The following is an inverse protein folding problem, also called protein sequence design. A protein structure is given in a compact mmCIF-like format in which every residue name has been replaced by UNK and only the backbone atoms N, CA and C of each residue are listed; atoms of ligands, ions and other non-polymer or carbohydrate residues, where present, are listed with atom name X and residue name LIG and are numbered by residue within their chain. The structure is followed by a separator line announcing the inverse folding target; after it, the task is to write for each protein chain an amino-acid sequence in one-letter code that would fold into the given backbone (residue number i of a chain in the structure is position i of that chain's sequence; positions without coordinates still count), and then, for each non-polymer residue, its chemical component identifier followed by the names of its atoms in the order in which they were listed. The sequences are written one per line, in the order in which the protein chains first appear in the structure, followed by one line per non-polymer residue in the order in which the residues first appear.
data_IF_792003519327
#
_entry.id   IF_792003519327
#
_cell.length_a   1.000
_cell.length_b   1.000
_cell.length_c   1.000
_cell.angle_alpha   90.00
_cell.angle_beta   90.00
_cell.angle_gamma   90.00
#
_symmetry.space_group_name_H-M   'P 1'
#
loop_
_entity.id
_entity.type
_entity.pdbx_description
1 polymer ?
#
# COMPACT_ATOMS: atom_id res chain seq x y z
N UNK A 1 23.22 70.64 -15.43
CA UNK A 1 21.85 70.92 -15.06
C UNK A 1 21.00 70.37 -15.95
N UNK A 2 20.48 68.88 -15.43
CA UNK A 2 19.33 68.77 -15.55
C UNK A 2 18.28 68.98 -16.31
N UNK A 3 17.80 67.59 -17.66
CA UNK A 3 16.77 67.08 -17.04
C UNK A 3 15.80 67.60 -17.71
N UNK A 4 14.47 67.19 -18.56
CA UNK A 4 13.69 65.39 -17.93
C UNK A 4 13.25 65.36 -19.90
N UNK A 5 13.63 64.20 -20.00
CA UNK A 5 11.71 63.57 -20.06
C UNK A 5 10.66 63.30 -21.00
N UNK A 6 11.14 62.43 -22.40
CA UNK A 6 9.97 62.38 -22.99
C UNK A 6 9.24 61.28 -22.62
N UNK A 7 7.60 61.34 -22.19
CA UNK A 7 7.17 60.30 -21.84
C UNK A 7 6.50 59.45 -23.06
N UNK A 8 6.57 58.26 -23.45
CA UNK A 8 6.06 57.41 -24.08
C UNK A 8 4.70 56.92 -24.08
N UNK A 9 4.48 56.38 -25.23
CA UNK A 9 3.25 55.44 -25.71
C UNK A 9 2.28 55.15 -24.52
N UNK A 10 0.83 56.05 -24.86
CA UNK A 10 0.02 55.33 -23.98
C UNK A 10 -0.60 54.33 -25.14
N UNK A 11 -0.42 53.33 -24.59
CA UNK A 11 -1.04 52.20 -25.62
C UNK A 11 -2.67 52.31 -25.63
N UNK A 12 -3.87 51.93 -26.14
CA UNK A 12 -4.88 51.48 -25.57
C UNK A 12 -5.36 50.58 -25.35
N UNK A 13 -6.72 50.50 -24.20
CA UNK A 13 -6.95 49.05 -23.80
C UNK A 13 -7.50 48.13 -25.14
N UNK A 14 -7.26 47.13 -24.54
CA UNK A 14 -7.82 46.08 -25.18
C UNK A 14 -9.30 45.72 -25.33
N UNK A 15 -10.03 45.01 -26.12
CA UNK A 15 -11.24 44.46 -26.76
C UNK A 15 -11.43 43.88 -25.64
N UNK A 16 -12.40 43.41 -25.58
CA UNK A 16 -13.20 42.35 -25.04
C UNK A 16 -13.55 41.12 -26.24
N UNK A 17 -13.07 40.23 -26.37
CA UNK A 17 -13.57 39.16 -27.22
C UNK A 17 -15.12 38.57 -26.81
N UNK A 18 -15.65 37.96 -27.85
CA UNK A 18 -16.88 37.34 -28.03
C UNK A 18 -16.84 35.66 -26.70
N UNK A 19 -17.63 36.75 -26.04
CA UNK A 19 -18.23 35.47 -24.87
C UNK A 19 -18.95 34.19 -25.63
N UNK A 20 -18.07 33.09 -24.84
CA UNK A 20 -18.46 31.72 -25.10
C UNK A 20 -19.84 31.38 -24.62
N UNK A 21 -20.87 30.60 -25.58
CA UNK A 21 -22.31 30.29 -24.91
C UNK A 21 -22.03 29.27 -24.42
N UNK A 22 -22.35 28.90 -22.81
CA UNK A 22 -22.59 27.94 -22.28
C UNK A 22 -23.16 26.79 -22.86
N UNK A 23 -22.28 25.57 -22.97
CA UNK A 23 -23.28 24.30 -23.14
C UNK A 23 -24.69 23.90 -22.88
N UNK A 24 -25.67 23.61 -23.73
CA UNK A 24 -27.02 23.21 -23.14
C UNK A 24 -27.30 22.25 -21.91
N UNK A 25 -27.95 22.16 -20.98
CA UNK A 25 -28.35 21.51 -20.07
C UNK A 25 -29.04 20.26 -20.53
N UNK A 26 -28.98 19.00 -20.41
CA UNK A 26 -29.67 17.95 -20.42
C UNK A 26 -30.35 17.79 -19.45
N UNK A 27 -31.77 17.73 -19.94
CA UNK A 27 -33.37 17.79 -19.64
C UNK A 27 -33.61 15.80 -18.91
N UNK A 28 -33.94 16.11 -17.79
CA UNK A 28 -34.08 14.81 -16.85
C UNK A 28 -34.86 13.72 -17.81
N UNK A 29 -34.28 12.34 -18.02
CA UNK A 29 -35.07 11.28 -18.66
C UNK A 29 -36.71 11.48 -17.83
N UNK A 30 -38.01 11.05 -18.04
CA UNK A 30 -39.37 10.63 -17.66
C UNK A 30 -39.11 9.70 -16.46
N UNK A 31 -39.35 9.47 -15.37
CA UNK A 31 -39.49 7.81 -14.19
C UNK A 31 -40.41 7.13 -14.93
N UNK A 32 -39.99 6.06 -15.48
CA UNK A 32 -40.74 4.99 -16.05
C UNK A 32 -41.69 4.29 -14.77
N UNK A 33 -42.83 4.37 -14.41
CA UNK A 33 -43.69 3.70 -13.43
C UNK A 33 -43.57 2.64 -13.29
N UNK A 34 -42.90 1.71 -12.38
CA UNK A 34 -42.75 0.40 -12.12
C UNK A 34 -44.30 -0.26 -11.94
N UNK A 35 -44.99 -1.07 -12.42
CA UNK A 35 -46.37 -1.60 -11.86
C UNK A 35 -46.25 -2.67 -10.67
N UNK A 36 -46.28 -2.81 -9.79
CA UNK A 36 -46.62 -3.75 -8.72
C UNK A 36 -46.69 -5.28 -8.72
N UNK A 37 -46.65 -5.97 -8.50
CA UNK A 37 -46.85 -7.40 -8.00
C UNK A 37 -47.01 -8.45 -9.27
N UNK A 38 -46.45 -9.28 -8.80
CA UNK A 38 -46.58 -10.80 -9.53
C UNK A 38 -45.35 -11.52 -8.52
N UNK A 39 -46.29 -12.39 -7.75
CA UNK A 39 -45.90 -13.77 -6.91
C UNK A 39 -45.08 -14.97 -7.54
N UNK A 40 -43.79 -14.93 -8.03
CA UNK A 40 -43.33 -15.44 -9.06
C UNK A 40 -42.77 -16.89 -8.34
N UNK A 41 -43.06 -17.73 -7.67
CA UNK A 41 -42.39 -19.06 -7.06
C UNK A 41 -40.43 -18.74 -7.66
N UNK A 42 -39.63 -18.74 -6.31
CA UNK A 42 -38.37 -18.75 -6.38
C UNK A 42 -38.33 -20.60 -7.35
N UNK A 43 -37.41 -20.77 -8.23
CA UNK A 43 -36.93 -22.12 -8.25
C UNK A 43 -35.88 -21.97 -7.00
N UNK A 44 -35.73 -23.67 -7.05
CA UNK A 44 -35.37 -24.16 -5.74
C UNK A 44 -33.36 -23.79 -5.96
N UNK A 45 -32.81 -23.30 -5.17
CA UNK A 45 -31.50 -23.12 -5.14
C UNK A 45 -30.67 -24.11 -5.43
N UNK A 46 -29.53 -24.10 -6.52
CA UNK A 46 -28.99 -25.32 -6.61
C UNK A 46 -28.09 -25.29 -4.92
N UNK A 47 -27.45 -26.59 -4.62
CA UNK A 47 -27.10 -27.06 -3.15
C UNK A 47 -25.78 -26.29 -3.42
N UNK A 48 -25.31 -25.70 -2.16
CA UNK A 48 -24.03 -25.01 -2.21
C UNK A 48 -22.83 -25.90 -2.99
N UNK A 49 -21.64 -25.71 -3.58
CA UNK A 49 -20.86 -26.48 -3.69
C UNK A 49 -19.89 -27.07 -2.49
N UNK A 50 -20.33 -28.46 -2.36
CA UNK A 50 -19.96 -29.34 -0.88
C UNK A 50 -18.78 -28.57 -0.64
N UNK A 51 -18.78 -28.08 0.69
CA UNK A 51 -17.08 -28.11 1.58
C UNK A 51 -16.30 -28.80 0.75
N UNK A 52 -15.23 -28.33 0.30
CA UNK A 52 -14.05 -28.66 -0.43
C UNK A 52 -13.19 -28.58 0.65
N UNK A 53 -13.50 -29.67 1.93
CA UNK A 53 -12.23 -30.30 2.51
C UNK A 53 -11.27 -29.93 1.99
N UNK A 54 -9.88 -29.58 3.01
CA UNK A 54 -8.86 -28.50 2.55
C UNK A 54 -7.96 -30.43 2.30
N UNK A 55 -7.61 -30.15 0.62
CA UNK A 55 -7.24 -31.82 0.43
C UNK A 55 -5.99 -31.29 1.28
N UNK A 56 -5.89 -32.05 2.78
CA UNK A 56 -3.54 -32.33 2.66
C UNK A 56 -3.19 -31.65 1.42
N UNK A 57 -2.60 -30.35 1.83
CA UNK A 57 -1.67 -29.91 1.05
C UNK A 57 -0.18 -31.25 0.31
N UNK A 58 -0.83 -31.81 -0.56
CA UNK A 58 0.22 -32.69 -0.95
C UNK A 58 1.53 -31.91 -1.14
N UNK A 59 2.25 -31.99 -0.60
CA UNK A 59 3.80 -31.76 -0.38
C UNK A 59 4.36 -32.28 -1.92
N UNK A 60 4.28 -31.59 -3.16
CA UNK A 60 4.50 -32.08 -4.36
C UNK A 60 6.43 -32.24 -3.38
N UNK A 61 6.92 -33.53 -3.20
CA UNK A 61 8.04 -33.26 -3.63
C UNK A 61 8.54 -33.66 -4.81
N UNK A 62 8.44 -32.79 -5.37
CA UNK A 62 9.45 -32.75 -6.54
C UNK A 62 10.63 -33.06 -6.45
N UNK A 63 10.60 -34.79 -7.24
CA UNK A 63 12.23 -35.03 -7.44
C UNK A 63 13.26 -34.49 -7.77
N UNK A 64 14.29 -34.28 -6.98
CA UNK A 64 15.25 -33.56 -7.48
C UNK A 64 15.91 -34.17 -8.58
N UNK A 65 15.54 -34.65 -9.97
CA UNK A 65 15.16 -35.11 -11.51
C UNK A 65 14.67 -34.23 -12.65
N UNK A 66 13.96 -33.26 -12.42
CA UNK A 66 13.14 -32.22 -13.31
C UNK A 66 14.66 -31.43 -13.40
N UNK A 67 15.34 -31.31 -14.77
CA UNK A 67 15.78 -30.59 -15.26
C UNK A 67 15.32 -28.99 -15.60
N UNK A 68 13.70 -29.50 -15.66
CA UNK A 68 13.31 -28.13 -16.22
C UNK A 68 12.68 -27.74 -14.97
N UNK A 69 12.95 -27.93 -13.79
CA UNK A 69 12.73 -27.55 -12.33
C UNK A 69 13.74 -26.49 -12.00
N UNK A 70 15.13 -27.43 -12.35
CA UNK A 70 16.70 -26.66 -11.59
C UNK A 70 16.55 -25.57 -13.05
N UNK A 71 16.58 -25.26 -13.96
CA UNK A 71 16.69 -24.16 -15.00
C UNK A 71 15.23 -22.81 -14.28
N UNK A 72 14.40 -23.31 -13.67
CA UNK A 72 13.49 -22.52 -12.90
C UNK A 72 14.18 -22.09 -11.88
N UNK A 73 15.19 -22.81 -11.14
CA UNK A 73 15.78 -22.40 -10.15
C UNK A 73 16.93 -21.44 -10.20
N UNK A 74 17.77 -21.73 -11.17
CA UNK A 74 18.89 -20.88 -12.19
C UNK A 74 18.34 -19.44 -12.55
N UNK A 75 16.61 -19.11 -12.99
CA UNK A 75 16.50 -18.03 -13.54
C UNK A 75 16.11 -17.25 -12.54
N UNK A 76 15.10 -17.89 -11.29
CA UNK A 76 14.57 -17.25 -10.36
C UNK A 76 16.20 -16.97 -8.98
N UNK A 77 16.97 -17.39 -9.01
CA UNK A 77 18.00 -16.96 -8.51
C UNK A 77 18.98 -16.08 -9.02
N UNK A 78 19.22 -16.03 -10.54
CA UNK A 78 19.55 -14.67 -11.15
C UNK A 78 18.57 -13.69 -11.00
N UNK A 79 17.59 -13.52 -11.16
CA UNK A 79 16.40 -12.36 -11.00
C UNK A 79 16.41 -11.93 -9.92
N UNK A 80 16.18 -12.58 -8.94
CA UNK A 80 16.16 -12.52 -7.23
C UNK A 80 17.69 -11.52 -6.92
N UNK A 81 18.75 -12.07 -7.20
CA UNK A 81 19.70 -11.26 -6.82
C UNK A 81 20.07 -10.22 -7.14
N UNK A 82 19.82 -10.19 -8.88
CA UNK A 82 19.61 -8.35 -9.86
C UNK A 82 18.80 -7.69 -8.55
N UNK A 83 17.64 -7.91 -8.50
CA UNK A 83 16.55 -7.14 -7.45
C UNK A 83 17.30 -6.98 -6.36
N UNK A 84 17.93 -8.11 -5.56
CA UNK A 84 18.41 -7.75 -4.08
C UNK A 84 19.57 -6.47 -4.75
N UNK A 85 20.85 -6.59 -5.30
CA UNK A 85 21.59 -5.60 -5.89
C UNK A 85 20.65 -4.41 -6.02
N UNK A 86 20.00 -4.14 -6.78
CA UNK A 86 18.90 -2.85 -7.11
C UNK A 86 18.66 -2.56 -5.34
N UNK A 87 18.11 -3.30 -4.41
CA UNK A 87 17.78 -2.85 -3.02
C UNK A 87 18.38 -2.11 -2.29
N UNK A 88 19.90 -2.95 -2.53
CA UNK A 88 21.18 -2.78 -1.73
C UNK A 88 21.40 -1.60 -2.44
N UNK A 89 21.71 -0.71 -3.56
CA UNK A 89 21.84 0.33 -4.17
C UNK A 89 20.75 1.39 -3.68
N UNK A 90 19.95 1.17 -3.48
CA UNK A 90 19.08 2.11 -3.27
C UNK A 90 19.02 2.03 -1.44
N UNK A 91 19.45 1.24 -0.45
CA UNK A 91 20.00 1.51 0.79
C UNK A 91 21.12 2.20 0.34
N UNK A 92 21.99 1.92 0.00
CA UNK A 92 23.16 2.99 0.19
C UNK A 92 22.74 4.03 -0.27
N UNK A 93 22.02 4.35 -1.53
CA UNK A 93 21.49 5.98 -1.66
C UNK A 93 21.09 6.33 -0.55
N UNK A 94 20.24 5.98 0.23
CA UNK A 94 19.77 6.24 1.62
C UNK A 94 20.81 6.64 2.55
N UNK A 95 21.83 5.56 2.38
CA UNK A 95 22.61 6.14 3.82
C UNK A 95 23.16 7.23 3.22
N UNK A 96 23.76 7.35 2.04
CA UNK A 96 24.62 8.44 1.29
C UNK A 96 24.07 9.70 1.35
N UNK A 97 22.55 9.72 1.81
CA UNK A 97 21.56 11.00 1.99
C UNK A 97 21.33 11.65 0.24
N UNK A 98 21.95 10.92 -0.75
CA UNK A 98 21.58 10.81 -2.25
C UNK A 98 19.88 11.05 -2.59
N UNK A 99 19.16 12.11 -2.94
CA UNK A 99 18.05 11.39 -3.73
C UNK A 99 17.09 11.76 -3.11
N UNK A 100 15.91 11.55 -3.37
CA UNK A 100 14.62 11.26 -2.77
C UNK A 100 14.27 9.99 -1.75
N UNK A 101 14.74 9.89 -0.65
CA UNK A 101 14.39 8.74 0.49
C UNK A 101 12.93 7.78 0.09
N UNK A 102 11.87 8.59 -0.22
CA UNK A 102 10.85 8.16 -0.69
C UNK A 102 11.22 7.45 -2.11
N UNK A 103 11.65 7.65 -2.78
CA UNK A 103 11.81 6.89 -4.39
C UNK A 103 12.65 6.18 -4.44
N UNK A 104 14.11 5.94 -3.75
CA UNK A 104 14.70 4.40 -3.21
C UNK A 104 13.62 3.39 -2.48
N UNK A 105 12.87 4.39 -1.58
CA UNK A 105 11.80 3.36 -0.29
C UNK A 105 10.76 2.30 -1.22
N UNK A 106 10.60 3.19 -2.08
CA UNK A 106 9.18 2.80 -3.53
C UNK A 106 9.95 1.69 -4.51
N UNK A 107 11.42 2.08 -4.87
CA UNK A 107 12.24 0.84 -5.50
C UNK A 107 12.36 -0.33 -4.70
N UNK A 108 13.07 -0.23 -3.19
CA UNK A 108 12.65 -1.27 -2.51
C UNK A 108 12.04 -2.06 -2.17
N UNK A 109 10.47 -1.40 -2.08
CA UNK A 109 9.32 -2.39 -1.20
C UNK A 109 8.82 -2.93 -3.57
N UNK A 110 9.15 -2.04 -4.14
CA UNK A 110 9.01 -3.33 -5.51
C UNK A 110 9.61 -4.45 -6.04
N UNK A 111 11.06 -4.01 -5.34
CA UNK A 111 12.02 -5.54 -6.12
C UNK A 111 11.62 -6.71 -4.93
N UNK A 112 11.40 -5.88 -3.59
CA UNK A 112 11.19 -7.73 -2.62
C UNK A 112 9.68 -7.49 -2.96
N UNK A 113 8.62 -7.01 -3.67
CA UNK A 113 7.09 -7.83 -4.00
C UNK A 113 7.37 -8.76 -5.23
N UNK A 114 8.47 -8.38 -5.66
CA UNK A 114 8.62 -9.38 -7.40
C UNK A 114 9.05 -10.22 -6.61
N UNK A 115 10.87 -10.48 -5.61
CA UNK A 115 11.11 -11.55 -5.33
C UNK A 115 9.99 -12.15 -4.53
N UNK A 116 9.06 -11.67 -3.28
CA UNK A 116 8.28 -12.27 -2.77
C UNK A 116 7.13 -13.18 -3.65
N UNK A 117 6.98 -12.72 -5.15
CA UNK A 117 5.63 -13.26 -5.82
C UNK A 117 6.71 -14.76 -6.57
N UNK A 118 7.82 -14.07 -6.84
CA UNK A 118 8.64 -15.49 -7.90
C UNK A 118 8.99 -16.98 -6.62
N UNK A 119 9.31 -16.74 -5.65
CA UNK A 119 9.68 -17.52 -4.43
C UNK A 119 8.01 -18.43 -4.14
N UNK A 120 6.83 -17.43 -4.11
CA UNK A 120 5.99 -18.15 -4.17
C UNK A 120 5.39 -18.77 -5.25
N UNK A 121 5.95 -18.93 -6.52
CA UNK A 121 5.87 -19.42 -7.90
C UNK A 121 6.22 -20.72 -7.46
N UNK A 122 7.68 -20.67 -7.12
CA UNK A 122 8.51 -21.96 -6.82
C UNK A 122 8.43 -22.46 -5.71
N UNK A 123 6.83 -22.20 -4.69
CA UNK A 123 6.71 -23.13 -3.20
C UNK A 123 7.21 -22.39 -2.03
N UNK A 124 8.69 -21.82 -2.74
CA UNK A 124 9.31 -21.78 -1.41
C UNK A 124 8.37 -20.46 -0.05
N UNK A 125 7.83 -20.88 0.48
CA UNK A 125 7.00 -20.44 1.19
C UNK A 125 7.47 -19.74 2.78
N UNK A 126 8.39 -20.33 3.00
CA UNK A 126 8.88 -19.44 4.27
C UNK A 126 9.55 -18.12 3.85
N UNK A 127 10.46 -18.74 2.68
CA UNK A 127 11.00 -17.39 2.20
C UNK A 127 10.58 -16.25 1.57
N UNK A 128 9.18 -16.54 1.13
CA UNK A 128 8.15 -15.60 0.88
C UNK A 128 7.90 -15.27 2.03
N UNK A 129 7.26 -15.42 3.14
CA UNK A 129 7.04 -14.89 4.60
C UNK A 129 7.97 -14.36 5.10
N UNK A 130 8.94 -14.43 4.83
CA UNK A 130 10.72 -13.67 5.35
C UNK A 130 10.62 -12.08 4.78
N UNK A 131 10.25 -12.49 2.96
CA UNK A 131 10.74 -10.98 2.12
C UNK A 131 9.04 -10.37 2.32
N UNK A 132 7.82 -11.12 3.04
CA UNK A 132 6.50 -10.01 3.49
C UNK A 132 7.37 -9.14 4.76
N UNK A 133 7.80 -10.00 5.47
CA UNK A 133 8.53 -8.97 6.75
C UNK A 133 9.48 -7.92 6.33
N UNK A 134 10.00 -8.49 5.61
CA UNK A 134 10.72 -7.08 5.05
C UNK A 134 10.10 -5.85 4.74
N UNK A 135 9.20 -6.51 3.53
CA UNK A 135 8.23 -5.13 2.89
C UNK A 135 8.06 -4.45 3.97
N UNK A 136 7.14 -5.14 5.02
CA UNK A 136 6.72 -4.50 6.22
C UNK A 136 7.72 -3.84 7.39
N UNK A 137 8.92 -4.10 6.96
CA UNK A 137 10.45 -3.60 7.63
C UNK A 137 10.53 -2.02 6.94
N UNK A 138 10.70 -2.05 5.27
CA UNK A 138 10.66 -1.24 4.59
C UNK A 138 9.81 0.23 4.75
N UNK A 139 8.40 -0.55 4.81
CA UNK A 139 7.31 0.63 5.35
C UNK A 139 7.56 0.83 6.53
N UNK A 140 7.80 0.73 7.55
CA UNK A 140 7.98 0.86 9.10
C UNK A 140 8.89 2.04 8.70
N UNK A 141 10.28 1.52 8.47
CA UNK A 141 11.21 2.78 8.19
C UNK A 141 10.85 4.19 7.23
N UNK A 142 10.27 4.12 6.53
CA UNK A 142 9.15 5.26 5.99
C UNK A 142 8.61 6.23 6.83
N UNK A 143 8.19 5.51 7.40
CA UNK A 143 7.22 6.72 9.14
C UNK A 143 7.77 6.69 9.90
N UNK A 144 9.38 5.62 10.20
CA UNK A 144 10.64 6.19 11.31
C UNK A 144 11.47 5.32 11.52
N UNK A 145 12.83 6.70 10.78
CA UNK A 145 13.91 6.31 10.77
C UNK A 145 14.97 5.63 11.30
N UNK A 146 14.07 5.90 12.53
CA UNK A 146 14.78 5.78 13.44
C UNK A 146 15.71 4.00 13.85
N UNK A 147 15.40 3.49 13.02
CA UNK A 147 15.20 1.97 13.67
C UNK A 147 15.60 0.94 12.55
N UNK A 148 15.54 1.40 11.06
CA UNK A 148 15.48 0.69 10.22
C UNK A 148 16.38 0.47 8.74
N UNK A 149 17.31 1.53 8.86
CA UNK A 149 17.85 1.51 7.61
C UNK A 149 19.46 0.22 7.77
N UNK A 150 19.89 0.15 9.08
CA UNK A 150 21.19 -0.80 9.37
C UNK A 150 20.18 -2.27 9.31
N UNK A 151 19.21 -2.45 9.59
CA UNK A 151 18.29 -3.62 9.73
C UNK A 151 18.05 -3.90 7.87
N UNK A 152 17.37 -3.38 7.21
CA UNK A 152 17.30 -3.51 6.10
C UNK A 152 18.38 -4.04 5.09
N UNK A 153 19.07 -3.28 5.28
CA UNK A 153 20.80 -3.33 4.73
C UNK A 153 21.62 -4.99 4.83
N UNK A 154 21.74 -5.03 5.95
CA UNK A 154 21.59 -6.79 6.96
C UNK A 154 20.60 -7.59 6.27
N UNK A 155 19.34 -7.37 6.25
CA UNK A 155 18.21 -7.74 5.49
C UNK A 155 18.57 -8.31 3.91
N UNK A 156 19.38 -7.35 3.29
CA UNK A 156 19.46 -7.74 1.31
C UNK A 156 20.37 -8.79 1.64
N UNK A 157 20.96 -8.29 2.79
CA UNK A 157 22.37 -9.09 2.28
C UNK A 157 22.19 -10.81 2.82
N UNK A 158 21.53 -10.85 3.81
CA UNK A 158 21.14 -12.25 4.02
C UNK A 158 20.08 -12.80 3.44
N UNK A 159 19.03 -12.01 2.70
CA UNK A 159 18.34 -12.80 2.01
C UNK A 159 18.93 -12.88 0.51
N UNK A 160 19.93 -12.35 0.41
CA UNK A 160 21.08 -12.95 -0.68
C UNK A 160 20.96 -14.51 -0.24
N UNK A 161 21.75 -14.50 0.09
CA UNK A 161 22.18 -15.67 1.13
C UNK A 161 21.62 -16.91 0.48
N UNK A 162 20.13 -16.59 1.45
CA UNK A 162 19.20 -17.29 1.45
C UNK A 162 18.31 -17.69 0.48
N UNK A 163 18.21 -16.82 -1.06
CA UNK A 163 17.93 -17.12 -2.08
C UNK A 163 19.10 -17.76 -2.71
N UNK A 164 20.07 -17.60 -2.92
CA UNK A 164 21.44 -18.65 -3.32
C UNK A 164 21.51 -20.29 -3.01
N UNK A 165 21.58 -20.37 -1.64
CA UNK A 165 21.03 -21.18 -0.63
C UNK A 165 19.40 -22.41 -1.17
N UNK A 166 18.59 -21.59 -1.25
CA UNK A 166 17.16 -21.80 -1.76
C UNK A 166 16.98 -22.92 -3.23
N UNK A 167 18.14 -22.47 -4.15
CA UNK A 167 18.19 -22.13 -5.29
C UNK A 167 19.04 -23.53 -5.71
N UNK A 168 20.42 -23.90 -4.90
CA UNK A 168 21.58 -25.03 -4.55
C UNK A 168 20.39 -26.20 -4.00
N UNK A 169 19.84 -25.89 -3.34
CA UNK A 169 19.09 -27.14 -2.39
C UNK A 169 17.91 -27.35 -3.17
N UNK A 170 16.89 -26.30 -3.46
CA UNK A 170 15.68 -26.87 -4.02
C UNK A 170 14.48 -26.68 -2.97
N UNK A 171 15.28 -26.45 -1.54
CA UNK A 171 14.15 -26.70 -0.34
C UNK A 171 14.29 -25.08 0.27
N UNK A 172 12.85 -24.87 0.68
CA UNK A 172 12.43 -24.03 1.47
C UNK A 172 13.29 -23.41 2.51
N UNK A 173 13.86 -22.15 2.78
CA UNK A 173 14.64 -21.91 3.38
C UNK A 173 14.09 -20.62 4.66
N UNK A 174 14.63 -20.36 5.22
CA UNK A 174 14.01 -18.80 6.27
C UNK A 174 15.12 -18.56 7.30
N UNK A 175 15.06 -17.71 7.52
CA UNK A 175 16.14 -17.18 8.65
C UNK A 175 15.04 -16.81 9.97
N UNK A 176 14.95 -17.50 11.05
CA UNK A 176 13.54 -17.12 11.61
C UNK A 176 14.06 -15.83 12.52
N UNK A 177 15.24 -15.70 12.93
CA UNK A 177 16.00 -14.34 13.50
C UNK A 177 15.82 -12.77 12.88
N UNK A 178 16.04 -13.04 11.85
CA UNK A 178 15.84 -12.07 10.32
C UNK A 178 14.13 -11.80 10.57
N UNK A 179 13.57 -12.71 10.51
CA UNK A 179 11.94 -13.07 10.27
C UNK A 179 11.79 -12.12 11.54
N UNK A 180 12.12 -12.53 12.57
CA UNK A 180 11.58 -12.04 14.20
C UNK A 180 11.93 -10.35 14.52
N UNK A 181 13.12 -10.07 14.10
CA UNK A 181 13.67 -9.13 14.13
C UNK A 181 13.05 -7.83 13.10
N UNK A 182 12.22 -7.94 11.85
CA UNK A 182 11.71 -7.09 10.56
C UNK A 182 10.87 -7.06 11.77
N UNK A 183 9.58 -8.43 12.29
CA UNK A 183 8.35 -8.13 13.01
C UNK A 183 8.29 -7.10 13.81
N UNK A 184 9.45 -6.92 14.60
CA UNK A 184 9.38 -6.29 16.02
C UNK A 184 9.37 -4.75 15.76
N UNK A 185 10.55 -4.83 14.20
CA UNK A 185 10.72 -3.15 14.00
C UNK A 185 10.02 -2.83 13.35
N UNK A 186 9.31 -3.40 12.56
CA UNK A 186 7.85 -3.24 11.74
C UNK A 186 6.43 -2.55 12.36
N UNK A 187 6.42 -3.57 13.84
CA UNK A 187 5.33 -3.31 14.74
C UNK A 187 5.51 -1.47 15.16
N UNK A 188 6.51 -0.69 14.89
CA UNK A 188 7.36 0.67 15.58
C UNK A 188 6.93 0.21 17.15
N UNK A 189 7.56 1.19 18.30
CA UNK A 189 7.55 1.30 19.63
C UNK A 189 5.67 1.46 19.75
N UNK A 190 5.45 0.13 20.40
CA UNK A 190 3.74 -0.05 20.94
C UNK A 190 3.27 1.56 21.23
N UNK A 191 2.16 1.79 20.52
CA UNK A 191 1.12 2.87 21.21
C UNK A 191 1.48 3.20 22.23
N UNK A 192 1.92 3.62 23.63
CA UNK A 192 1.67 4.46 24.81
C UNK A 192 -0.13 4.40 25.02
N UNK A 193 -0.48 3.45 26.42
CA UNK A 193 -2.21 3.16 26.25
C UNK A 193 -2.73 4.84 26.14
N UNK A 194 -3.36 5.21 24.92
CA UNK A 194 -4.10 6.22 24.70
C UNK A 194 -4.99 5.94 26.04
N UNK A 195 -5.32 7.69 26.80
CA UNK A 195 -6.25 7.74 27.87
C UNK A 195 -7.63 7.31 27.11
N UNK A 196 -8.28 6.09 27.94
CA UNK A 196 -9.89 6.25 27.22
C UNK A 196 -10.83 7.54 27.89
N UNK A 197 -10.89 7.95 26.64
CA UNK A 197 -11.86 9.00 26.86
C UNK A 197 -13.06 8.44 27.25
N UNK A 198 -13.57 8.62 28.46
CA UNK A 198 -15.09 8.68 29.05
C UNK A 198 -15.82 9.48 28.37
N UNK A 199 -16.90 8.61 27.23
CA UNK A 199 -17.50 9.62 26.53
C UNK A 199 -18.46 9.20 27.84
N UNK A 200 -18.72 10.56 28.32
CA UNK A 200 -20.31 10.93 28.99
C UNK A 200 -21.12 11.55 27.97
N UNK A 201 -22.18 10.79 27.90
CA UNK A 201 -22.98 11.89 26.91
C UNK A 201 -23.39 13.06 27.59
N UNK A 202 -23.35 14.55 26.76
CA UNK A 202 -23.42 15.70 26.92
C UNK A 202 -25.23 15.89 27.29
N UNK A 203 -25.67 16.21 28.51
CA UNK A 203 -27.52 16.36 28.29
C UNK A 203 -27.74 17.31 27.53
N UNK A 204 -28.78 17.33 26.63
CA UNK A 204 -29.00 18.37 25.48
C UNK A 204 -30.01 19.93 26.62
N UNK A 205 -29.70 20.71 25.87
CA UNK A 205 -29.66 22.16 26.13
C UNK A 205 -31.47 22.36 26.65
N UNK A 206 -31.83 23.34 27.50
CA UNK A 206 -33.24 23.42 27.73
C UNK A 206 -33.72 24.53 26.51
N UNK A 207 -34.96 24.41 26.44
CA UNK A 207 -35.89 25.55 25.67
C UNK A 207 -36.05 26.78 26.45
N UNK A 208 -36.05 27.98 25.95
CA UNK A 208 -36.12 28.72 26.43
C UNK A 208 -38.01 29.53 26.67
N UNK A 209 -38.32 29.61 27.48
CA UNK A 209 -39.99 29.85 27.94
C UNK A 209 -39.82 31.04 27.82
N UNK A 210 -41.43 31.44 27.25
CA UNK A 210 -41.68 33.26 26.89
C UNK A 210 -42.07 34.14 28.13
N UNK A 211 -41.08 35.34 27.94
CA UNK A 211 -41.32 36.53 28.45
C UNK A 211 -42.66 37.18 28.76
N UNK A 212 -43.29 37.13 29.89
CA UNK A 212 -44.47 36.85 30.37
C UNK A 212 -44.23 38.39 31.11
N UNK A 213 -44.86 40.21 30.63
CA UNK A 213 -45.00 41.06 30.86
C UNK A 213 -45.57 40.80 32.34
N UNK A 214 -44.86 42.16 33.31
CA UNK A 214 -45.68 42.42 34.76
C UNK A 214 -46.11 43.72 34.58
N UNK A 215 -47.34 43.98 34.90
CA UNK A 215 -48.19 45.09 35.42
C UNK A 215 -49.64 44.68 36.19
N UNK A 216 -49.89 44.82 36.93
CA UNK A 216 -50.45 46.36 37.72
C UNK A 216 -49.91 46.28 39.35
N UNK A 217 -49.95 47.57 39.65
CA UNK A 217 -50.16 48.43 40.84
C UNK A 217 -49.87 48.25 42.08
#
# INVERSE_FOLDING_TARGET
MLGRTADPLRHPPPVPGPRRAPPPQRAPRPARRVPARGRALLPARPDPPGRLRPRAARRCRVSVEDEEFQEFLEIFQEESLDRLRNCSRALDAIQAEEGERGEHLDEVDRELHTIKGSARLLGFSELATLVHELEGLARAFREQPAVGLELLIEASDRLSALVEQASETGEDVTDLDLMERAKVAAQGPAPAPEPLLTNVPASEPPVLAEEVLPDPT
#
